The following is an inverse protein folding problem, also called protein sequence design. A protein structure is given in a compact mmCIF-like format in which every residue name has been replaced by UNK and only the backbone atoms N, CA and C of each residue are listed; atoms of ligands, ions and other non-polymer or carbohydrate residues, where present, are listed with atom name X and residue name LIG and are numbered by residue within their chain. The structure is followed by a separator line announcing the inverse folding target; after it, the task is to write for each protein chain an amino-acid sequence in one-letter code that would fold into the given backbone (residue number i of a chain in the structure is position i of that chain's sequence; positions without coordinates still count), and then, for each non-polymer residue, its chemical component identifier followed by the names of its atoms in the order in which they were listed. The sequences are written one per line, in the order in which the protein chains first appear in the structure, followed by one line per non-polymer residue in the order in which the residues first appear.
data_IF_087896914142
#
_entry.id   IF_087896914142
#
_cell.length_a   1.000
_cell.length_b   1.000
_cell.length_c   1.000
_cell.angle_alpha   90.00
_cell.angle_beta   90.00
_cell.angle_gamma   90.00
#
_symmetry.space_group_name_H-M   'P 1'
#
loop_
_entity.id
_entity.type
_entity.pdbx_description
1 polymer ?
#
# COMPACT_ATOMS: atom_id res chain seq x y z
N UNK A 1 50.70 30.28 -4.89
CA UNK A 1 50.05 29.57 -5.97
C UNK A 1 50.26 30.31 -7.97
N UNK A 2 50.78 29.27 -8.21
CA UNK A 2 51.07 29.81 -9.89
C UNK A 2 49.66 29.76 -10.67
N UNK A 3 49.34 30.56 -11.34
CA UNK A 3 47.89 30.77 -11.58
C UNK A 3 47.92 29.64 -12.80
N UNK A 4 48.64 28.69 -13.29
CA UNK A 4 48.64 28.03 -14.52
C UNK A 4 47.94 26.63 -13.88
N UNK A 5 47.61 26.39 -12.48
CA UNK A 5 46.90 25.29 -12.32
C UNK A 5 45.59 25.72 -12.31
N UNK A 6 45.14 26.64 -11.95
CA UNK A 6 43.53 27.29 -11.88
C UNK A 6 42.39 26.27 -12.65
N UNK A 7 42.84 26.55 -14.38
CA UNK A 7 41.90 25.75 -14.96
C UNK A 7 42.14 24.48 -15.11
N UNK A 8 43.07 23.42 -14.21
CA UNK A 8 43.08 21.99 -13.80
C UNK A 8 42.37 21.51 -12.82
N UNK A 9 42.37 22.34 -11.63
CA UNK A 9 41.58 22.46 -10.81
C UNK A 9 40.13 22.27 -10.81
N UNK A 10 39.51 23.33 -11.73
CA UNK A 10 38.27 23.50 -12.38
C UNK A 10 37.71 22.74 -12.92
N UNK A 11 38.59 21.95 -13.79
CA UNK A 11 38.32 20.78 -14.37
C UNK A 11 37.80 19.74 -13.72
N UNK A 12 38.73 19.30 -12.73
CA UNK A 12 38.43 18.23 -11.63
C UNK A 12 37.64 18.20 -11.14
N UNK A 13 37.35 19.52 -10.25
CA UNK A 13 35.96 19.58 -9.69
C UNK A 13 35.07 19.96 -10.45
N UNK A 14 34.90 19.51 -11.68
CA UNK A 14 33.44 19.74 -12.51
C UNK A 14 33.31 18.00 -12.55
N UNK A 15 34.24 17.89 -13.05
CA UNK A 15 34.52 16.49 -13.21
C UNK A 15 34.16 15.32 -12.01
N UNK A 16 34.23 15.65 -10.68
CA UNK A 16 34.19 15.70 -9.70
C UNK A 16 32.47 15.65 -9.21
N UNK A 17 31.84 16.81 -9.23
CA UNK A 17 30.68 17.12 -9.49
C UNK A 17 29.38 16.04 -10.41
N UNK A 18 29.84 15.90 -11.80
CA UNK A 18 29.32 15.02 -12.71
C UNK A 18 29.55 13.54 -12.08
N UNK A 19 30.88 13.31 -11.67
CA UNK A 19 30.60 12.02 -11.04
C UNK A 19 29.45 12.12 -9.84
N UNK A 20 29.77 13.06 -9.07
CA UNK A 20 28.70 12.81 -7.44
C UNK A 20 27.13 13.13 -8.53
N UNK A 21 27.14 13.96 -9.50
CA UNK A 21 25.57 13.97 -9.61
C UNK A 21 25.01 12.48 -10.52
N UNK A 22 25.99 12.11 -11.13
CA UNK A 22 25.80 10.51 -11.98
C UNK A 22 25.71 9.43 -10.76
N UNK A 23 26.33 9.38 -9.72
CA UNK A 23 26.47 8.44 -8.76
C UNK A 23 24.83 8.50 -8.06
N UNK A 24 24.38 9.71 -7.85
CA UNK A 24 23.64 10.13 -6.98
C UNK A 24 22.06 9.61 -7.82
N UNK A 25 22.23 10.31 -9.33
CA UNK A 25 21.20 9.81 -10.12
C UNK A 25 21.25 8.39 -10.43
N UNK A 26 22.18 7.49 -10.49
CA UNK A 26 22.14 6.68 -10.80
C UNK A 26 22.02 5.45 -9.63
N UNK A 27 22.10 5.79 -8.88
CA UNK A 27 21.95 4.93 -7.19
C UNK A 27 20.59 5.38 -6.70
N UNK A 28 19.80 6.55 -7.46
CA UNK A 28 18.80 6.99 -7.08
C UNK A 28 17.41 6.37 -8.17
N UNK A 29 18.29 5.64 -9.37
CA UNK A 29 16.93 4.31 -9.75
C UNK A 29 16.89 3.53 -9.00
N UNK A 30 16.04 3.55 -8.05
CA UNK A 30 15.07 2.57 -7.08
C UNK A 30 15.03 1.06 -8.03
N UNK A 31 15.69 0.34 -8.09
CA UNK A 31 15.28 -1.05 -8.87
C UNK A 31 13.42 -1.36 -8.29
N UNK A 32 12.98 -1.63 -9.45
CA UNK A 32 11.42 -1.87 -9.02
C UNK A 32 11.71 -3.44 -8.27
N UNK A 33 11.79 -3.54 -7.12
CA UNK A 33 12.22 -4.60 -6.88
C UNK A 33 10.65 -5.93 -7.41
N UNK A 34 11.21 -6.72 -8.14
CA UNK A 34 9.31 -7.73 -8.97
C UNK A 34 9.44 -8.77 -7.85
N UNK A 35 8.51 -8.32 -6.73
CA UNK A 35 8.65 -9.59 -5.79
C UNK A 35 7.71 -10.21 -6.18
N UNK A 36 7.94 -11.34 -6.81
CA UNK A 36 7.60 -12.55 -7.78
C UNK A 36 6.61 -13.37 -6.93
N UNK A 37 6.86 -13.56 -5.78
CA UNK A 37 6.07 -14.58 -5.04
C UNK A 37 4.86 -13.25 -4.72
N UNK A 38 4.36 -12.40 -4.64
CA UNK A 38 3.11 -11.27 -3.64
C UNK A 38 2.56 -11.18 -4.96
N UNK A 39 1.27 -11.96 -4.93
CA UNK A 39 -0.05 -11.45 -5.54
C UNK A 39 -0.55 -10.28 -5.66
N UNK A 40 -0.75 -9.48 -6.19
CA UNK A 40 -1.79 -8.51 -6.63
C UNK A 40 -3.23 -8.22 -6.61
N UNK A 41 -4.01 -8.17 -6.40
CA UNK A 41 -5.44 -8.89 -6.33
C UNK A 41 -5.96 -7.63 -6.44
N UNK A 42 -7.26 -7.60 -7.91
CA UNK A 42 -7.97 -6.32 -8.46
C UNK A 42 -8.98 -5.87 -7.71
N UNK A 43 -9.31 -6.59 -6.82
CA UNK A 43 -10.58 -6.51 -5.86
C UNK A 43 -10.41 -7.09 -4.20
N UNK A 44 -11.27 -6.57 -3.21
CA UNK A 44 -11.73 -6.83 -2.14
C UNK A 44 -12.08 -8.66 -2.26
N UNK A 45 -12.69 -9.22 -3.28
CA UNK A 45 -13.39 -9.87 -3.19
C UNK A 45 -13.25 -11.16 -3.91
N UNK A 46 -10.99 -10.89 -4.83
CA UNK A 46 -10.60 -11.55 -5.45
C UNK A 46 -10.06 -12.51 -4.69
N UNK A 47 -9.86 -13.69 -5.19
CA UNK A 47 -9.71 -15.12 -4.42
C UNK A 47 -7.68 -14.91 -3.91
N UNK A 48 -7.64 -15.15 -2.80
CA UNK A 48 -6.82 -14.99 -2.24
C UNK A 48 -5.30 -16.12 -2.73
N UNK A 49 -4.04 -15.83 -2.89
CA UNK A 49 -3.15 -16.84 -2.64
C UNK A 49 -2.75 -16.67 -1.78
N UNK A 50 -1.25 -17.05 -1.24
CA UNK A 50 -0.38 -17.16 -0.16
C UNK A 50 -0.10 -15.73 0.32
N UNK A 51 0.92 -15.04 -0.01
CA UNK A 51 0.92 -13.30 0.12
C UNK A 51 0.58 -12.80 -0.87
N UNK A 52 -0.43 -11.99 -0.21
CA UNK A 52 -1.45 -11.30 -0.87
C UNK A 52 -1.50 -9.81 -0.98
N UNK A 53 -1.85 -8.55 -2.11
CA UNK A 53 -2.09 -7.53 -1.22
C UNK A 53 -3.09 -6.53 -2.35
N UNK A 54 -4.07 -5.81 -1.75
CA UNK A 54 -5.00 -5.15 -2.54
C UNK A 54 -4.79 -3.68 -2.18
N UNK A 55 -5.38 -3.24 -3.05
CA UNK A 55 -4.90 -1.29 -2.81
C UNK A 55 -6.25 -0.85 -4.14
N UNK A 56 -6.89 0.37 -3.66
CA UNK A 56 -8.35 0.51 -4.02
C UNK A 56 -8.08 1.24 -5.26
N UNK A 57 -6.67 2.17 -5.77
CA UNK A 57 -6.33 2.69 -7.01
C UNK A 57 -7.75 1.58 -8.29
N UNK A 58 -7.32 0.54 -8.25
CA UNK A 58 -7.81 0.01 -9.79
C UNK A 58 -8.86 -0.01 -9.54
N UNK A 59 -9.77 -0.42 -8.47
CA UNK A 59 -11.06 -0.37 -8.42
C UNK A 59 -11.85 0.68 -8.60
N UNK A 60 -11.37 2.15 -8.21
CA UNK A 60 -11.53 3.37 -8.26
C UNK A 60 -11.62 3.80 -10.18
N UNK A 61 -10.78 3.67 -11.05
CA UNK A 61 -10.39 3.52 -12.43
C UNK A 61 -11.67 2.45 -12.90
N UNK A 62 -11.82 1.56 -12.62
CA UNK A 62 -12.98 0.89 -13.13
C UNK A 62 -14.30 1.29 -12.75
N UNK A 63 -14.56 1.60 -11.65
CA UNK A 63 -15.73 2.45 -11.62
C UNK A 63 -15.73 3.29 -12.58
N UNK A 64 -15.03 4.38 -12.81
CA UNK A 64 -15.55 5.15 -13.45
C UNK A 64 -15.33 4.52 -15.14
N UNK A 65 -14.84 3.31 -15.25
CA UNK A 65 -15.13 3.15 -16.69
C UNK A 65 -16.07 2.02 -17.15
N UNK A 66 -16.74 1.76 -16.00
CA UNK A 66 -18.06 1.34 -16.06
C UNK A 66 -19.05 2.03 -16.43
N UNK A 67 -19.12 3.16 -14.83
CA UNK A 67 -19.84 4.09 -14.85
C UNK A 67 -20.24 5.20 -16.24
N UNK A 68 -18.93 6.02 -16.17
CA UNK A 68 -18.75 7.19 -16.86
C UNK A 68 -18.65 7.18 -18.37
N UNK A 69 -17.19 5.64 -18.92
CA UNK A 69 -17.54 5.69 -20.02
C UNK A 69 -18.31 4.23 -20.83
N UNK A 70 -18.71 3.13 -20.44
CA UNK A 70 -19.00 2.26 -20.62
C UNK A 70 -20.99 2.57 -20.36
N UNK A 71 -21.16 3.26 -19.38
CA UNK A 71 -22.49 3.15 -18.26
C UNK A 71 -23.28 1.89 -18.37
N UNK A 72 -22.68 1.18 -18.18
CA UNK A 72 -23.25 -0.52 -17.68
C UNK A 72 -21.93 -1.58 -17.19
N UNK A 73 -22.32 -2.79 -16.93
CA UNK A 73 -21.52 -3.68 -16.78
C UNK A 73 -20.59 -3.77 -18.05
N UNK A 74 -19.02 -3.80 -17.27
CA UNK A 74 -18.42 -4.28 -18.49
C UNK A 74 -18.24 -5.87 -18.63
N UNK A 75 -18.68 -5.74 -20.10
CA UNK A 75 -18.46 -7.50 -20.38
C UNK A 75 -17.39 -7.23 -21.86
N UNK A 76 -16.42 -8.54 -21.80
CA UNK A 76 -15.66 -9.06 -23.11
C UNK A 76 -16.08 -9.44 -24.29
N UNK A 77 -15.95 -9.28 -25.21
CA UNK A 77 -16.04 -10.36 -26.05
C UNK A 77 -15.56 -11.34 -26.30
N UNK A 78 -15.72 -12.57 -26.46
CA UNK A 78 -15.18 -13.89 -26.09
C UNK A 78 -14.68 -14.19 -24.87
N UNK A 79 -15.02 -13.69 -23.91
CA UNK A 79 -15.02 -13.50 -22.58
C UNK A 79 -15.74 -13.17 -21.07
N UNK A 80 -16.74 -13.36 -21.84
CA UNK A 80 -18.27 -12.34 -20.51
C UNK A 80 -18.10 -12.97 -19.72
N UNK A 81 -17.62 -14.53 -19.10
CA UNK A 81 -17.64 -15.14 -17.75
C UNK A 81 -15.80 -14.49 -17.29
N UNK A 82 -15.35 -13.65 -17.13
CA UNK A 82 -14.26 -13.14 -16.99
C UNK A 82 -14.33 -13.05 -15.54
N UNK A 83 -14.03 -13.79 -14.56
CA UNK A 83 -14.03 -13.71 -13.28
C UNK A 83 -13.79 -12.25 -12.65
N UNK A 84 -12.68 -11.94 -13.04
CA UNK A 84 -12.18 -10.40 -12.41
C UNK A 84 -12.78 -9.57 -13.04
N UNK A 85 -13.49 -9.43 -13.84
CA UNK A 85 -14.39 -8.66 -14.35
C UNK A 85 -15.49 -8.56 -13.77
N UNK A 86 -16.27 -9.69 -13.48
CA UNK A 86 -17.01 -9.94 -12.87
C UNK A 86 -17.30 -9.56 -11.24
N UNK A 87 -16.09 -8.93 -10.86
CA UNK A 87 -15.54 -9.10 -9.34
C UNK A 87 -15.74 -7.39 -9.57
N UNK A 88 -14.85 -7.28 -10.46
CA UNK A 88 -14.27 -5.99 -10.57
C UNK A 88 -15.98 -5.14 -10.72
N UNK A 89 -16.65 -5.00 -11.64
CA UNK A 89 -18.15 -4.90 -12.10
C UNK A 89 -19.01 -4.59 -10.54
N UNK A 90 -18.77 -5.61 -9.33
CA UNK A 90 -19.46 -5.27 -8.21
C UNK A 90 -19.32 -4.05 -7.28
N UNK A 91 -18.20 -3.45 -7.64
CA UNK A 91 -17.83 -2.32 -7.10
C UNK A 91 -17.66 -2.30 -5.72
N UNK A 92 -16.70 -3.42 -5.17
CA UNK A 92 -16.65 -3.33 -3.74
C UNK A 92 -15.83 -2.06 -3.19
N UNK A 93 -15.45 -1.51 -3.80
CA UNK A 93 -14.78 0.31 -2.91
C UNK A 93 -15.21 1.17 -3.99
N UNK A 94 -15.50 2.33 -3.16
CA UNK A 94 -16.16 3.19 -4.47
C UNK A 94 -15.42 4.61 -3.80
N UNK A 95 -15.91 6.53 -4.09
CA UNK A 95 -15.27 7.11 -3.61
C UNK A 95 -16.01 7.60 -2.64
N UNK A 96 -17.12 6.82 -1.88
CA UNK A 96 -17.61 7.15 -0.79
C UNK A 96 -17.16 6.31 0.37
N UNK A 97 -16.44 5.74 0.18
CA UNK A 97 -15.52 4.54 1.33
C UNK A 97 -14.28 5.17 1.57
N UNK A 98 -14.02 6.48 0.98
CA UNK A 98 -12.44 7.28 1.10
C UNK A 98 -12.51 8.55 1.15
N UNK A 99 -11.78 9.58 1.74
CA UNK A 99 -12.07 10.67 2.13
C UNK A 99 -11.40 11.69 0.92
N UNK A 100 -11.94 12.45 -0.04
CA UNK A 100 -11.63 13.17 -1.37
C UNK A 100 -9.89 13.11 -1.00
N UNK A 101 -9.40 14.13 0.17
CA UNK A 101 -8.02 14.54 -0.03
C UNK A 101 -7.45 13.63 -0.06
N UNK A 102 -7.36 12.13 0.01
CA UNK A 102 -6.56 11.16 -0.31
C UNK A 102 -6.40 10.33 -0.96
N UNK A 103 -7.37 10.62 -2.16
CA UNK A 103 -7.03 10.08 -3.39
C UNK A 103 -6.93 11.10 -4.58
N UNK A 104 -6.71 10.91 -5.98
CA UNK A 104 -6.57 11.98 -6.91
C UNK A 104 -7.43 10.99 -8.36
N UNK A 105 -8.14 11.27 -9.11
CA UNK A 105 -8.83 10.72 -9.94
C UNK A 105 -8.84 11.25 -11.29
N UNK A 106 -8.39 10.94 -12.51
CA UNK A 106 -8.72 11.95 -13.71
C UNK A 106 -8.51 10.76 -15.06
N UNK A 107 -9.89 10.99 -15.92
CA UNK A 107 -9.74 10.66 -17.01
C UNK A 107 -9.94 11.08 -17.95
N UNK A 108 -9.30 11.14 -19.20
CA UNK A 108 -9.53 11.86 -20.67
C UNK A 108 -8.89 10.91 -22.14
N UNK A 109 -8.88 11.76 -22.71
CA UNK A 109 -8.06 11.00 -24.27
C UNK A 109 -6.58 11.83 -23.92
N UNK A 110 -5.22 10.82 -24.10
CA UNK A 110 -4.25 10.71 -23.56
C UNK A 110 -3.98 11.80 -24.40
N UNK A 111 -3.84 12.96 -24.46
CA UNK A 111 -2.65 14.31 -24.61
C UNK A 111 -1.96 14.88 -23.48
N UNK A 112 -0.98 15.50 -24.26
CA UNK A 112 -0.19 16.20 -23.88
C UNK A 112 -0.65 16.92 -22.46
N UNK A 113 -1.85 17.62 -22.68
CA UNK A 113 -2.33 18.64 -21.43
C UNK A 113 -2.99 17.77 -20.41
N UNK A 114 -3.75 16.46 -21.13
CA UNK A 114 -4.19 15.49 -19.89
C UNK A 114 -3.15 15.37 -18.78
N UNK A 115 -1.71 14.80 -19.74
CA UNK A 115 -0.65 14.35 -18.85
C UNK A 115 -0.06 15.98 -17.88
N UNK A 116 -0.16 16.71 -17.80
CA UNK A 116 0.20 17.64 -17.08
C UNK A 116 -0.86 18.18 -16.45
N UNK A 117 -2.35 17.90 -16.83
CA UNK A 117 -3.18 18.06 -15.51
C UNK A 117 -3.44 17.41 -14.66
N UNK A 118 -2.87 15.64 -15.08
CA UNK A 118 -2.68 14.87 -14.05
C UNK A 118 -1.28 15.14 -12.90
N UNK A 119 -0.01 15.48 -13.62
CA UNK A 119 0.91 15.61 -12.84
C UNK A 119 0.47 17.11 -11.94
N UNK A 120 0.21 18.02 -12.54
CA UNK A 120 -0.16 19.49 -11.85
C UNK A 120 -1.28 18.60 -10.41
N UNK A 121 -2.30 17.77 -10.92
CA UNK A 121 -3.41 17.21 -9.83
C UNK A 121 -2.20 16.98 -8.68
N UNK A 122 -1.81 15.58 -9.32
CA UNK A 122 -0.87 15.29 -7.93
C UNK A 122 0.01 16.19 -7.57
N UNK A 123 0.52 16.71 -8.08
CA UNK A 123 1.82 17.32 -7.33
C UNK A 123 0.93 18.31 -6.37
N UNK A 124 -0.24 18.93 -6.73
CA UNK A 124 -1.09 20.36 -6.33
C UNK A 124 -1.47 19.86 -4.85
N UNK A 125 -2.06 18.25 -5.06
CA UNK A 125 -3.00 17.74 -3.72
C UNK A 125 -1.93 16.69 -2.87
N UNK A 126 -0.68 16.23 -3.20
CA UNK A 126 0.13 15.10 -2.51
C UNK A 126 1.35 15.36 -2.08
N UNK A 127 2.21 16.93 -2.81
CA UNK A 127 3.62 17.36 -3.16
C UNK A 127 4.25 16.27 -4.02
N UNK A 128 3.38 15.40 -4.46
CA UNK A 128 4.45 13.95 -5.25
C UNK A 128 4.26 13.64 -6.57
N UNK A 129 5.12 12.56 -7.32
CA UNK A 129 5.21 12.57 -9.02
C UNK A 129 4.20 11.39 -8.91
N UNK A 130 3.96 11.18 -9.98
CA UNK A 130 3.45 9.83 -10.76
C UNK A 130 4.52 8.47 -10.98
N UNK A 131 4.28 7.42 -10.97
CA UNK A 131 4.87 6.39 -11.00
C UNK A 131 4.77 5.74 -12.13
N UNK A 132 3.84 5.88 -12.75
CA UNK A 132 3.45 5.29 -13.99
C UNK A 132 2.64 6.02 -15.14
N UNK A 133 2.79 7.62 -15.23
CA UNK A 133 2.70 8.07 -16.11
C UNK A 133 3.50 8.38 -17.28
N UNK A 134 4.96 8.11 -16.98
CA UNK A 134 5.89 7.92 -18.19
C UNK A 134 6.05 6.77 -18.79
N UNK A 135 4.74 5.17 -18.30
CA UNK A 135 4.83 4.56 -19.12
C UNK A 135 3.78 4.42 -19.92
N UNK A 136 3.04 5.34 -20.60
CA UNK A 136 2.17 5.66 -21.28
C UNK A 136 2.46 6.59 -22.43
N UNK A 137 2.36 6.50 -23.59
CA UNK A 137 2.67 7.14 -24.60
C UNK A 137 1.20 8.27 -24.99
N UNK A 138 1.97 9.42 -24.34
CA UNK A 138 1.02 10.54 -24.92
C UNK A 138 1.50 11.21 -26.12
N UNK A 139 0.25 11.58 -27.15
CA UNK A 139 0.39 12.56 -27.79
C UNK A 139 -0.11 13.74 -27.87
N UNK A 140 -0.12 15.10 -28.69
CA UNK A 140 -1.39 15.66 -29.15
C UNK A 140 -2.50 15.12 -29.85
N UNK A 141 -1.95 14.19 -31.11
CA UNK A 141 -3.31 13.45 -31.84
C UNK A 141 -3.95 12.02 -31.27
N UNK A 142 -3.38 11.34 -30.02
CA UNK A 142 -4.02 10.90 -29.46
C UNK A 142 -5.26 10.51 -29.61
N UNK A 143 -5.70 9.11 -29.97
CA UNK A 143 -7.10 8.50 -29.83
C UNK A 143 -7.44 8.02 -28.62
N UNK A 144 -6.35 7.21 -27.88
CA UNK A 144 -6.18 6.24 -26.83
C UNK A 144 -6.75 7.53 -25.80
N UNK A 145 -7.67 6.32 -25.08
CA UNK A 145 -8.27 7.26 -23.69
C UNK A 145 -7.49 6.75 -22.70
N UNK A 146 -7.14 6.93 -21.25
CA UNK A 146 -7.04 6.78 -19.88
C UNK A 146 -7.38 7.16 -18.91
N UNK A 147 -7.56 6.00 -17.95
CA UNK A 147 -8.05 6.04 -16.71
C UNK A 147 -7.35 6.29 -15.43
N UNK A 148 -7.06 7.09 -14.22
CA UNK A 148 -5.79 7.29 -13.67
C UNK A 148 -6.66 7.28 -12.44
N UNK A 149 -5.76 6.73 -11.33
CA UNK A 149 -5.92 7.02 -10.24
C UNK A 149 -4.56 6.55 -9.07
N UNK A 150 -4.51 7.86 -8.23
CA UNK A 150 -3.60 7.77 -7.13
C UNK A 150 -4.24 7.76 -5.72
N UNK A 151 -3.48 6.97 -4.94
CA UNK A 151 -3.92 7.24 -3.30
C UNK A 151 -2.95 7.39 -2.74
N UNK A 152 -2.84 8.07 -2.03
CA UNK A 152 -1.58 8.93 -0.77
C UNK A 152 -2.31 8.84 0.53
N UNK A 153 -1.60 8.11 1.20
CA UNK A 153 -1.76 7.93 2.44
C UNK A 153 -0.70 8.01 3.39
N UNK A 154 -0.60 9.01 4.53
CA UNK A 154 0.26 8.96 5.54
C UNK A 154 -0.29 8.67 6.68
N UNK A 155 0.31 8.26 7.95
CA UNK A 155 -0.30 8.05 9.04
C UNK A 155 1.07 7.66 10.30
N UNK A 156 0.68 8.31 11.79
CA UNK A 156 1.72 8.29 12.46
C UNK A 156 0.46 7.24 13.74
N UNK A 157 1.33 6.54 14.39
CA UNK A 157 0.61 5.96 15.69
C UNK A 157 0.31 7.04 16.74
N UNK A 158 -0.73 6.74 17.49
CA UNK A 158 -0.11 8.00 19.10
C UNK A 158 0.53 8.14 20.05
N UNK A 159 1.25 7.25 19.73
CA UNK A 159 2.61 7.27 20.38
C UNK A 159 3.32 6.14 19.49
N UNK A 160 4.66 6.67 19.21
CA UNK A 160 5.95 5.46 18.60
C UNK A 160 5.88 4.76 19.17
N UNK A 161 5.57 3.20 18.55
CA UNK A 161 6.25 1.90 19.62
C UNK A 161 7.90 1.75 19.42
N UNK A 162 7.95 0.34 20.65
CA UNK A 162 9.50 0.56 20.64
C UNK A 162 10.44 -0.33 19.53
N UNK A 163 11.33 0.08 19.08
CA UNK A 163 12.05 -0.73 17.99
C UNK A 163 12.06 -2.36 18.88
N UNK A 164 11.78 -3.58 18.31
CA UNK A 164 12.37 -4.67 18.97
C UNK A 164 13.10 -5.49 18.29
N UNK A 165 13.79 -6.46 18.16
CA UNK A 165 14.70 -7.25 17.42
C UNK A 165 13.86 -8.11 16.09
N UNK A 166 15.20 -8.54 15.53
CA UNK A 166 15.11 -8.90 13.92
C UNK A 166 13.54 -8.27 12.82
N UNK A 167 13.99 -7.12 12.31
CA UNK A 167 13.25 -5.87 12.02
C UNK A 167 11.76 -6.03 12.13
N UNK A 168 11.65 -5.62 13.84
CA UNK A 168 10.26 -5.80 14.23
C UNK A 168 10.08 -4.63 15.51
N UNK A 169 8.46 -3.79 15.21
CA UNK A 169 8.26 -2.98 16.73
C UNK A 169 7.29 -3.62 16.87
N UNK A 170 6.69 -3.18 18.19
CA UNK A 170 6.02 -3.43 18.97
C UNK A 170 5.68 -2.50 21.03
N UNK A 171 5.25 -3.27 21.29
CA UNK A 171 5.30 -3.42 23.00
C UNK A 171 5.92 -4.70 23.52
N UNK A 172 7.07 -4.93 24.40
CA UNK A 172 7.63 -5.55 25.15
C UNK A 172 7.45 -5.41 26.99
N UNK A 173 7.86 -6.42 27.03
CA UNK A 173 7.89 -6.56 28.76
C UNK A 173 8.62 -5.28 29.47
N UNK A 174 9.45 -4.67 28.60
CA UNK A 174 10.21 -3.64 29.03
C UNK A 174 9.51 -1.94 28.85
N UNK A 175 8.44 -2.16 28.12
CA UNK A 175 8.02 -1.07 27.08
C UNK A 175 7.21 -0.10 28.11
N UNK A 176 7.30 1.47 27.83
CA UNK A 176 6.08 2.17 28.58
C UNK A 176 4.65 1.86 28.24
N UNK A 177 4.24 1.68 29.83
CA UNK A 177 2.54 1.47 29.75
C UNK A 177 2.00 2.31 28.90
N UNK A 178 2.11 3.17 28.92
CA UNK A 178 1.59 4.46 28.06
C UNK A 178 1.31 4.07 26.94
N UNK A 179 2.11 3.39 25.77
CA UNK A 179 2.11 2.57 25.12
C UNK A 179 0.74 1.63 24.61
N UNK A 180 0.76 0.81 25.78
CA UNK A 180 -0.51 0.36 25.78
C UNK A 180 -2.02 1.17 24.92
N UNK A 181 -2.16 2.02 25.01
CA UNK A 181 -3.19 3.30 24.85
C UNK A 181 -2.99 2.73 23.08
N UNK A 182 -2.02 3.06 22.78
CA UNK A 182 -1.88 2.60 20.91
C UNK A 182 -2.57 1.35 20.24
N UNK A 183 -2.91 -0.05 21.52
CA UNK A 183 -3.84 -1.10 20.87
C UNK A 183 -4.96 -1.21 21.64
N UNK A 184 -5.77 -1.90 20.68
CA UNK A 184 -7.60 -2.01 21.23
C UNK A 184 -7.25 -3.71 20.70
N UNK A 185 -7.94 -4.42 21.71
CA UNK A 185 -7.64 -5.62 21.28
C UNK A 185 -9.36 -6.10 21.25
N UNK A 186 -9.19 -6.72 19.71
CA UNK A 186 -10.54 -6.60 19.12
C UNK A 186 -11.56 -8.42 19.96
N UNK A 187 -10.14 -8.97 19.91
CA UNK A 187 -10.65 -10.13 20.25
C UNK A 187 -9.16 -11.37 20.35
N UNK A 188 -9.55 -12.07 21.01
CA UNK A 188 -8.37 -13.32 21.59
C UNK A 188 -8.65 -14.45 22.22
N UNK A 189 -8.25 -15.18 21.11
CA UNK A 189 -8.95 -16.84 21.54
C UNK A 189 -7.55 -17.96 21.30
N UNK A 190 -6.86 -17.35 22.11
CA UNK A 190 -5.43 -17.90 22.19
C UNK A 190 -4.30 -17.66 21.20
N UNK A 191 -3.08 -18.12 21.08
CA UNK A 191 -1.79 -17.65 20.50
C UNK A 191 -1.85 -17.85 18.73
N UNK A 192 -3.10 -18.78 18.13
CA UNK A 192 -3.19 -18.05 17.01
C UNK A 192 -4.30 -17.77 16.37
N UNK A 193 -5.43 -17.02 17.34
CA UNK A 193 -6.81 -16.55 16.84
C UNK A 193 -7.15 -15.29 18.05
N UNK A 194 -6.47 -14.40 16.94
CA UNK A 194 -6.57 -12.99 17.60
C UNK A 194 -6.37 -11.94 16.80
N UNK A 195 -7.29 -10.50 17.23
CA UNK A 195 -7.22 -9.43 15.89
C UNK A 195 -7.33 -8.37 16.68
N UNK A 196 -6.05 -7.18 16.78
CA UNK A 196 -5.95 -5.93 17.37
C UNK A 196 -6.04 -5.03 16.24
N UNK A 197 -6.46 -3.56 17.10
CA UNK A 197 -6.57 -2.01 16.25
C UNK A 197 -5.73 -1.65 17.00
N UNK A 198 -4.64 -0.43 16.13
CA UNK A 198 -3.78 0.17 16.49
C UNK A 198 -4.16 1.70 16.22
N UNK A 199 -4.04 2.47 17.20
CA UNK A 199 -4.44 3.90 16.83
C UNK A 199 -3.60 4.65 16.04
N UNK A 200 -3.81 5.67 15.56
CA UNK A 200 -3.05 6.30 14.97
C UNK A 200 -3.52 8.01 15.19
N UNK A 201 -2.68 9.11 15.11
CA UNK A 201 -3.18 10.19 15.63
C UNK A 201 -3.97 10.95 14.28
N UNK A 202 -3.70 10.16 12.90
CA UNK A 202 -4.38 10.64 12.16
C UNK A 202 -5.88 10.37 12.25
N UNK A 203 -6.71 10.02 10.75
CA UNK A 203 -8.05 9.76 10.79
C UNK A 203 -7.60 8.06 10.21
N UNK A 204 -7.01 7.23 10.81
CA UNK A 204 -6.67 6.07 10.14
C UNK A 204 -6.72 5.20 11.25
N UNK A 205 -7.14 3.78 10.88
CA UNK A 205 -6.82 2.42 11.85
C UNK A 205 -6.20 1.93 11.33
N UNK A 206 -5.09 1.00 11.77
CA UNK A 206 -4.77 -0.22 11.08
C UNK A 206 -5.03 -1.29 12.14
N UNK A 207 -5.63 -2.34 11.56
CA UNK A 207 -6.19 -3.64 12.09
C UNK A 207 -5.36 -5.00 11.49
N UNK A 208 -4.93 -5.42 12.37
CA UNK A 208 -4.15 -6.71 12.29
C UNK A 208 -5.00 -8.01 12.64
N UNK A 209 -5.03 -9.32 12.03
CA UNK A 209 -5.79 -10.34 12.10
C UNK A 209 -4.87 -11.41 12.10
N UNK A 210 -5.28 -12.55 12.81
CA UNK A 210 -4.70 -13.81 13.11
C UNK A 210 -5.53 -14.64 13.13
N UNK A 211 -5.28 -16.33 12.48
CA UNK A 211 -6.22 -17.12 12.44
C UNK A 211 -7.18 -17.27 11.35
N UNK A 212 -7.34 -16.31 10.67
CA UNK A 212 -8.42 -15.94 9.61
C UNK A 212 -7.70 -16.41 7.65
N UNK A 213 -6.37 -17.35 7.76
CA UNK A 213 -5.95 -17.30 6.95
C UNK A 213 -6.54 -18.46 5.95
N UNK A 214 -7.38 -19.26 6.14
CA UNK A 214 -8.38 -19.99 5.33
C UNK A 214 -9.77 -19.53 4.63
N UNK A 215 -9.83 -18.06 4.87
CA UNK A 215 -11.05 -17.58 3.88
C UNK A 215 -10.46 -17.21 2.83
N UNK A 216 -10.98 -16.90 1.76
CA UNK A 216 -10.87 -16.62 0.41
C UNK A 216 -10.39 -15.44 -0.08
N UNK A 217 -10.97 -14.42 0.40
CA UNK A 217 -10.71 -13.20 0.12
C UNK A 217 -10.59 -12.16 1.32
N UNK A 218 -10.41 -11.08 1.35
CA UNK A 218 -10.03 -10.10 2.04
C UNK A 218 -11.29 -9.32 2.79
N UNK A 219 -12.31 -9.40 1.44
CA UNK A 219 -13.69 -9.02 2.17
C UNK A 219 -14.71 -9.80 3.56
N UNK A 220 -14.53 -11.23 3.01
CA UNK A 220 -14.71 -12.51 3.96
C UNK A 220 -13.61 -12.09 5.44
N UNK A 221 -12.28 -11.90 5.56
CA UNK A 221 -11.68 -11.49 6.55
C UNK A 221 -11.94 -10.74 7.30
N UNK A 222 -12.17 -9.48 6.14
CA UNK A 222 -12.59 -8.10 7.15
C UNK A 222 -14.16 -7.79 7.76
N UNK A 223 -15.15 -8.42 7.19
CA UNK A 223 -16.73 -8.98 7.50
C UNK A 223 -16.62 -10.13 8.97
N UNK A 224 -15.90 -10.63 9.37
CA UNK A 224 -15.55 -11.53 10.21
C UNK A 224 -14.82 -10.85 11.90
N UNK A 225 -14.58 -9.77 11.18
CA UNK A 225 -13.99 -8.68 12.49
C UNK A 225 -14.75 -7.37 12.98
N UNK A 226 -15.21 -7.76 14.15
CA UNK A 226 -15.95 -7.25 14.72
C UNK A 226 -15.31 -5.92 15.06
N UNK A 227 -15.25 -4.64 14.62
CA UNK A 227 -13.99 -3.52 15.32
C UNK A 227 -15.04 -2.99 16.22
N UNK A 228 -16.27 -2.58 16.69
CA UNK A 228 -16.67 -2.11 17.42
C UNK A 228 -16.41 -2.40 18.70
N UNK A 229 -16.41 -3.63 19.53
CA UNK A 229 -15.98 -3.74 20.53
C UNK A 229 -14.77 -4.57 20.40
N UNK A 230 -13.84 -3.89 21.45
CA UNK A 230 -13.02 -4.05 22.17
C UNK A 230 -11.97 -4.19 23.32
N UNK A 231 -11.23 -4.99 24.10
CA UNK A 231 -10.69 -4.63 25.30
C UNK A 231 -9.42 -4.05 25.10
N UNK A 232 -9.19 -3.17 26.63
CA UNK A 232 -7.91 -2.64 26.50
C UNK A 232 -6.85 -3.56 26.67
N UNK A 233 -5.32 -3.29 26.25
CA UNK A 233 -4.38 -3.87 25.60
C UNK A 233 -3.51 -3.67 27.30
N UNK A 234 -3.04 -4.59 28.58
CA UNK A 234 -2.87 -5.19 29.30
C UNK A 234 -1.37 -4.78 29.80
N UNK A 235 -1.07 -4.37 31.13
CA UNK A 235 0.91 -3.99 31.51
C UNK A 235 1.36 -5.33 31.08
N UNK A 236 1.06 -6.29 30.97
CA UNK A 236 1.77 -8.17 30.80
C UNK A 236 1.80 -8.35 29.11
N UNK A 237 0.56 -7.64 28.67
CA UNK A 237 0.49 -7.91 27.50
C UNK A 237 1.62 -7.31 26.34
N UNK A 238 2.20 -8.44 25.20
CA UNK A 238 3.30 -8.11 24.07
C UNK A 238 2.65 -7.60 23.13
N UNK A 239 3.22 -7.25 21.97
CA UNK A 239 2.87 -7.30 20.71
C UNK A 239 3.93 -7.04 19.90
N UNK A 240 4.75 -7.98 18.88
CA UNK A 240 5.31 -7.70 17.67
C UNK A 240 4.74 -7.44 16.21
N UNK A 241 5.13 -6.79 15.58
CA UNK A 241 4.88 -6.01 14.47
C UNK A 241 6.08 -6.40 13.48
N UNK A 242 6.78 -6.97 12.18
CA UNK A 242 7.48 -6.73 10.78
C UNK A 242 7.15 -4.91 10.67
N UNK A 243 8.37 -4.38 10.42
CA UNK A 243 8.64 -2.80 9.35
C UNK A 243 8.46 -3.97 7.92
N UNK A 244 7.88 -2.73 7.55
CA UNK A 244 7.75 -2.94 5.52
C UNK A 244 8.63 -2.07 4.91
N UNK A 245 9.10 -2.08 3.81
CA UNK A 245 9.32 -0.94 2.88
C UNK A 245 9.47 -1.60 1.45
N UNK A 246 8.33 -1.88 0.87
CA UNK A 246 8.65 -2.81 -0.67
C UNK A 246 7.60 -1.88 -1.41
N UNK A 247 7.77 -2.08 -2.79
CA UNK A 247 7.28 -1.28 -4.17
C UNK A 247 6.94 -2.36 -4.25
N UNK A 248 5.54 -2.92 -5.01
CA UNK A 248 4.80 -3.66 -6.54
C UNK A 248 4.60 -2.89 -7.31
N UNK A 249 4.67 -3.41 -8.07
CA UNK A 249 4.00 -3.55 -9.54
C UNK A 249 3.22 -4.50 -10.43
N UNK A 250 1.95 -4.23 -10.98
CA UNK A 250 1.47 -4.93 -11.47
C UNK A 250 0.72 -5.15 -12.77
N UNK A 251 0.70 -5.27 -13.79
CA UNK A 251 -0.30 -5.56 -14.85
C UNK A 251 -1.07 -6.43 -14.34
N UNK A 252 -2.44 -6.85 -14.53
CA UNK A 252 -3.64 -7.78 -14.85
C UNK A 252 -3.54 -8.05 -16.41
N UNK A 253 -3.07 -8.93 -16.91
CA UNK A 253 -2.98 -9.35 -18.17
C UNK A 253 -3.91 -10.24 -18.43
N UNK A 254 -5.03 -11.00 -17.44
CA UNK A 254 -5.93 -11.10 -17.33
C UNK A 254 -6.94 -10.24 -18.19
N UNK A 255 -6.90 -8.75 -18.11
CA UNK A 255 -7.90 -7.84 -18.76
C UNK A 255 -7.25 -6.96 -19.80
N UNK A 256 -6.08 -7.47 -20.17
CA UNK A 256 -5.31 -6.59 -20.82
C UNK A 256 -5.76 -7.14 -23.07
N UNK A 257 -5.75 -6.42 -23.71
CA UNK A 257 -6.00 -7.05 -25.38
C UNK A 257 -7.67 -7.25 -25.48
N UNK A 258 -8.10 -7.07 -24.63
CA UNK A 258 -9.36 -7.39 -24.66
C UNK A 258 -10.44 -6.39 -25.09
N UNK A 259 -11.59 -6.57 -25.85
CA UNK A 259 -12.64 -5.68 -26.79
C UNK A 259 -13.94 -5.53 -25.46
N UNK A 260 -14.24 -4.70 -25.14
CA UNK A 260 -15.35 -4.62 -24.52
C UNK A 260 -16.55 -4.46 -25.51
N UNK A 261 -18.11 -4.78 -24.69
CA UNK A 261 -19.19 -5.64 -25.63
C UNK A 261 -19.35 -4.09 -25.88
N UNK A 262 -20.10 -4.01 -27.06
CA UNK A 262 -20.75 -2.91 -27.31
C UNK A 262 -20.15 -1.71 -27.43
N UNK A 263 -18.99 -1.50 -27.05
CA UNK A 263 -18.41 -0.20 -27.23
C UNK A 263 -16.98 -0.27 -28.72
N UNK A 264 -16.30 1.07 -28.87
CA UNK A 264 -14.89 0.86 -29.14
C UNK A 264 -13.61 0.57 -28.33
N UNK A 265 -13.58 0.49 -27.42
CA UNK A 265 -13.01 0.43 -26.48
C UNK A 265 -12.33 -0.96 -26.32
N UNK A 266 -10.93 -1.13 -26.35
CA UNK A 266 -9.84 -1.86 -25.98
C UNK A 266 -9.09 -1.81 -24.53
N UNK A 267 -9.01 -2.54 -24.02
CA UNK A 267 -8.05 -2.46 -22.98
C UNK A 267 -7.00 -2.40 -23.19
N UNK A 268 -6.12 -2.00 -23.36
CA UNK A 268 -4.64 -2.30 -24.01
C UNK A 268 -3.37 -2.50 -22.98
N UNK A 269 -3.44 -1.91 -21.97
CA UNK A 269 -2.58 -1.53 -21.11
C UNK A 269 -2.96 -1.45 -19.99
N UNK A 270 -3.01 -2.38 -18.60
CA UNK A 270 -3.33 -2.05 -17.25
C UNK A 270 -2.17 -1.94 -16.20
N UNK A 271 -1.58 -1.01 -15.63
CA UNK A 271 -0.93 -0.79 -14.30
C UNK A 271 -1.07 -0.26 -12.89
N UNK A 272 -0.59 -1.05 -12.44
CA UNK A 272 -0.89 -0.63 -10.94
C UNK A 272 0.62 -0.65 -10.29
N UNK A 273 0.74 0.82 -9.37
CA UNK A 273 2.22 0.15 -7.88
C UNK A 273 1.82 0.42 -7.05
N UNK A 274 2.21 -0.40 -5.38
CA UNK A 274 1.96 0.04 -4.68
C UNK A 274 3.03 0.01 -3.79
N UNK A 275 3.60 0.83 -3.27
CA UNK A 275 4.71 1.49 -2.54
C UNK A 275 3.91 1.97 -1.22
N UNK A 276 4.78 0.40 -0.40
CA UNK A 276 4.30 0.29 1.28
C UNK A 276 5.33 0.50 2.13
N UNK A 277 5.34 1.15 3.05
CA UNK A 277 6.06 1.34 4.35
C UNK A 277 5.46 1.39 5.77
N UNK A 278 6.10 0.48 6.93
CA UNK A 278 5.05 0.42 8.33
C UNK A 278 6.58 0.17 9.12
N UNK A 279 6.57 1.45 9.64
CA UNK A 279 7.83 1.33 10.80
C UNK A 279 7.32 1.39 12.37
N UNK A 280 7.71 1.44 13.24
CA UNK A 280 7.41 1.63 14.99
C UNK A 280 6.86 3.43 15.19
N UNK A 281 6.53 4.48 14.03
CA UNK A 281 6.14 5.67 13.90
C UNK A 281 5.15 5.66 13.34
N UNK A 282 4.98 4.64 12.43
CA UNK A 282 3.86 4.92 10.94
C UNK A 282 4.61 4.44 10.29
N UNK A 283 4.16 5.00 8.95
CA UNK A 283 4.87 5.10 7.66
C UNK A 283 5.11 5.92 7.62
N UNK A 284 6.57 6.16 7.52
CA UNK A 284 7.93 6.66 6.43
C UNK A 284 9.02 6.33 6.97
N UNK A 285 10.06 6.75 6.56
CA UNK A 285 11.62 6.13 6.79
C UNK A 285 12.09 7.52 7.83
N UNK A 286 13.03 6.66 8.61
CA UNK A 286 14.70 6.53 9.22
C UNK A 286 14.95 6.40 10.16
N UNK A 287 16.38 5.68 10.23
CA UNK A 287 17.20 4.58 11.13
C UNK A 287 17.82 5.11 12.24
N UNK A 288 18.47 4.62 13.51
CA UNK A 288 18.93 4.55 14.44
C UNK A 288 19.02 3.27 15.26
N UNK A 289 20.06 2.99 15.98
CA UNK A 289 20.00 1.71 17.05
C UNK A 289 20.77 2.12 18.22
N UNK A 290 20.30 1.01 19.09
CA UNK A 290 21.01 0.70 20.51
C UNK A 290 20.27 -0.72 21.16
N UNK A 291 21.39 -1.00 22.15
CA UNK A 291 21.07 -2.01 22.45
C UNK A 291 21.08 -2.14 24.80
N UNK A 292 19.93 -2.63 24.90
CA UNK A 292 19.74 -3.02 26.59
C UNK A 292 19.44 -3.93 27.01
N UNK A 293 19.82 -5.02 28.02
CA UNK A 293 19.63 -6.41 28.71
C UNK A 293 19.13 -6.03 30.03
N UNK A 294 17.73 -6.97 30.07
CA UNK A 294 17.34 -6.47 31.30
C UNK A 294 16.55 -8.41 31.79
N UNK A 295 16.89 -8.55 32.90
CA UNK A 295 16.31 -9.81 33.43
C UNK A 295 14.39 -10.40 33.93
N UNK A 296 14.30 -11.51 33.73
CA UNK A 296 12.90 -11.64 33.79
C UNK A 296 12.43 -12.57 35.18
N UNK A 297 11.27 -11.70 34.82
CA UNK A 297 9.76 -12.89 36.12
C UNK A 297 9.11 -12.68 35.58
N UNK A 298 8.34 -13.68 34.81
CA UNK A 298 7.26 -13.70 34.17
C UNK A 298 5.79 -13.73 34.78
N UNK A 299 4.85 -13.05 34.52
CA UNK A 299 3.63 -12.84 34.43
C UNK A 299 3.10 -13.27 33.58
N UNK A 300 2.39 -14.32 32.70
CA UNK A 300 1.51 -14.65 31.78
C UNK A 300 0.67 -13.66 31.16
N UNK A 301 1.11 -13.16 30.07
CA UNK A 301 0.38 -11.95 29.41
C UNK A 301 -0.04 -12.59 28.27
N UNK A 302 -1.11 -11.66 27.88
CA UNK A 302 -1.29 -11.77 25.91
C UNK A 302 0.11 -11.80 24.57
N UNK A 303 -0.02 -13.04 23.91
CA UNK A 303 1.07 -12.22 23.42
C UNK A 303 0.77 -12.28 21.67
N UNK A 304 0.37 -11.01 21.10
CA UNK A 304 0.42 -10.62 19.74
C UNK A 304 1.49 -10.56 18.59
N UNK A 305 1.58 -12.31 18.01
CA UNK A 305 2.69 -12.19 17.42
C UNK A 305 2.55 -11.93 15.82
N UNK A 306 2.59 -10.58 15.25
CA UNK A 306 2.30 -10.47 13.79
C UNK A 306 3.55 -10.60 13.18
N UNK A 307 3.97 -11.53 12.92
CA UNK A 307 5.38 -11.90 11.82
C UNK A 307 5.32 -12.29 11.20
N UNK A 308 4.54 -13.39 11.07
CA UNK A 308 3.91 -14.41 9.78
C UNK A 308 2.42 -14.41 10.22
N UNK A 309 1.48 -15.27 9.12
CA UNK A 309 0.30 -15.60 9.16
C UNK A 309 -0.61 -15.00 9.28
N UNK A 310 -0.63 -13.73 8.91
CA UNK A 310 -1.61 -12.44 9.88
C UNK A 310 -2.24 -11.87 8.54
N UNK A 311 -3.51 -10.97 8.43
CA UNK A 311 -3.64 -10.49 7.29
C UNK A 311 -3.54 -8.79 8.26
N UNK A 312 -3.50 -7.76 7.58
CA UNK A 312 -3.66 -6.14 7.62
C UNK A 312 -4.24 -5.53 6.33
N UNK A 313 -5.13 -4.86 7.61
CA UNK A 313 -6.05 -3.58 6.95
C UNK A 313 -5.68 -2.07 7.12
N UNK A 314 -5.81 -1.46 6.12
CA UNK A 314 -5.70 -0.10 6.58
C UNK A 314 -7.14 0.60 5.83
N UNK A 315 -7.79 1.51 6.89
CA UNK A 315 -9.18 2.01 7.21
C UNK A 315 -9.31 3.23 7.30
N UNK A 316 -10.11 4.32 6.91
CA UNK A 316 -10.43 5.24 7.56
C UNK A 316 -11.31 5.14 8.75
N UNK A 317 -11.26 6.01 10.37
CA UNK A 317 -12.23 5.96 11.30
C UNK A 317 -13.30 5.43 10.75
N UNK A 318 -14.41 6.73 10.29
CA UNK A 318 -15.56 6.98 9.67
C UNK A 318 -15.93 5.99 8.20
N UNK A 319 -15.50 5.64 8.49
CA UNK A 319 -15.79 4.33 7.15
C UNK A 319 -15.74 2.71 7.18
N UNK A 320 -16.39 2.35 6.58
CA UNK A 320 -16.80 1.15 7.15
C UNK A 320 -15.82 -0.07 6.04
N UNK A 321 -14.94 0.42 5.23
CA UNK A 321 -14.17 -0.25 3.96
C UNK A 321 -13.09 0.33 4.18
N UNK A 322 -12.12 -0.97 4.32
CA UNK A 322 -10.68 -0.75 3.70
C UNK A 322 -10.17 -0.20 2.73
N UNK A 323 -9.34 0.36 2.17
CA UNK A 323 -8.75 1.23 1.39
C UNK A 323 -7.39 0.28 0.91
N UNK A 324 -6.43 -0.40 1.97
CA UNK A 324 -5.32 -1.47 1.48
C UNK A 324 -5.74 -2.61 2.35
N UNK A 325 -4.93 -3.76 1.98
CA UNK A 325 -5.60 -5.24 2.36
C UNK A 325 -4.54 -5.91 2.19
N UNK A 326 -3.71 -6.83 2.99
CA UNK A 326 -2.34 -7.29 2.95
C UNK A 326 -2.08 -8.63 3.94
N UNK A 327 -2.11 -9.82 2.85
CA UNK A 327 -1.76 -11.10 3.44
C UNK A 327 -0.62 -11.48 3.50
N UNK A 328 -0.11 -11.94 4.89
CA UNK A 328 1.16 -12.06 4.73
C UNK A 328 1.85 -13.43 5.21
N UNK A 329 1.52 -14.42 3.98
CA UNK A 329 1.89 -16.19 5.01
C UNK A 329 3.63 -16.10 4.85
N UNK A 330 4.53 -15.03 4.40
CA UNK A 330 5.85 -14.98 4.81
C UNK A 330 6.62 -14.10 4.15
N UNK A 331 7.06 -13.60 5.55
CA UNK A 331 7.58 -12.36 5.22
C UNK A 331 8.54 -11.78 4.51
N UNK A 332 9.41 -13.06 4.12
CA UNK A 332 10.47 -12.55 3.45
C UNK A 332 10.44 -12.62 1.55
N UNK A 333 9.01 -12.90 1.57
CA UNK A 333 8.45 -12.35 -0.09
C UNK A 333 7.98 -10.96 0.14
N UNK A 334 8.29 -10.28 1.09
CA UNK A 334 7.98 -8.79 1.08
C UNK A 334 9.32 -8.00 1.43
N UNK A 335 10.67 -8.33 1.53
CA UNK A 335 11.65 -7.69 1.94
C UNK A 335 12.92 -7.44 0.18
#
# INVERSE_FOLDING_TARGET
MKKEYLPTILIIVLLLGLLIYYYVFYNSREEDIDLKEVNVVPTLISDLKNDSVWCAPFQLIWNDLKNDLIKKDVVFINDENNQTVLDLNKETFTVNDISDNYYYKKHGVMTLDLKKEIEKGIKDKFREKSDILDQFDFSENSTNYLLYAMLYRKFEFTNPFDKLENDTFGIDSDSSNDLNNNVKVLYYNGYNNYAVKLETKDNDEVILVKGMNDRNNFQEIYNNINTNNYSDFQNEDTISINNFDFKLKVNYQELENKKIKDSDFIISKTIQTINFTLDNIGGKVKSEAGIMMKDTSVIEGRHFNFTNNYVMFLKEKNRNIPYYAMKIDNIENFK
#
